data_IF_747044637404
#
_entry.id   IF_747044637404
#
_cell.length_a   1.000
_cell.length_b   1.000
_cell.length_c   1.000
_cell.angle_alpha   90.00
_cell.angle_beta   90.00
_cell.angle_gamma   90.00
#
_symmetry.space_group_name_H-M   'P 1'
#
loop_
_entity.id
_entity.type
_entity.pdbx_description
1 polymer ?
#
# COMPACT_ATOMS: atom_id res chain seq x y z
N UNK A 1 0.24 -8.82 -19.02
CA UNK A 1 0.45 -8.22 -17.28
C UNK A 1 1.33 -6.93 -17.39
N UNK A 2 1.33 -5.74 -16.30
CA UNK A 2 1.78 -4.63 -16.37
C UNK A 2 2.52 -5.34 -15.11
N UNK A 3 3.39 -4.49 -14.64
CA UNK A 3 4.73 -4.68 -13.37
C UNK A 3 4.37 -3.61 -12.44
N UNK A 4 4.33 -4.25 -11.22
CA UNK A 4 3.65 -3.18 -10.12
C UNK A 4 5.60 -2.88 -9.32
N UNK A 5 5.40 -1.45 -9.15
CA UNK A 5 7.01 -1.12 -8.62
C UNK A 5 6.41 0.01 -7.73
N UNK A 6 6.60 -0.32 -5.97
CA UNK A 6 6.46 0.18 -5.07
C UNK A 6 7.48 1.83 -4.82
N UNK A 7 6.65 2.95 -4.49
CA UNK A 7 8.40 3.79 -4.09
C UNK A 7 7.59 3.74 -2.44
N UNK A 8 8.75 3.63 -1.67
CA UNK A 8 8.37 3.71 -0.08
C UNK A 8 9.50 4.81 0.58
N UNK A 9 9.24 5.13 1.77
CA UNK A 9 10.14 6.03 2.38
C UNK A 9 9.34 6.48 3.87
N UNK A 10 10.69 7.53 4.41
CA UNK A 10 9.35 8.09 5.58
C UNK A 10 9.09 9.64 5.01
N UNK A 11 7.74 10.06 5.44
CA UNK A 11 7.35 11.00 5.82
C UNK A 11 8.56 12.44 5.06
N UNK A 12 8.04 13.24 4.09
CA UNK A 12 8.93 13.94 3.80
C UNK A 12 10.31 13.60 3.33
N UNK A 13 10.09 12.58 2.99
CA UNK A 13 11.33 12.02 1.87
C UNK A 13 11.45 11.89 0.63
N UNK A 14 10.70 13.05 -0.14
CA UNK A 14 10.31 13.50 -1.33
C UNK A 14 10.00 12.29 -1.84
N UNK A 15 9.41 11.09 -1.58
CA UNK A 15 8.89 9.83 -2.55
C UNK A 15 7.55 10.26 -3.49
N UNK A 16 6.79 11.07 -3.20
CA UNK A 16 5.42 11.39 -3.69
C UNK A 16 6.16 12.28 -4.85
N UNK A 17 7.01 13.53 -4.46
CA UNK A 17 7.49 13.71 -6.01
C UNK A 17 8.39 13.27 -7.16
N UNK A 18 9.25 12.16 -6.43
CA UNK A 18 10.00 11.30 -7.15
C UNK A 18 9.24 10.10 -7.70
N UNK A 19 8.02 9.52 -7.38
CA UNK A 19 7.38 8.95 -8.15
C UNK A 19 6.66 9.40 -8.96
N UNK A 20 6.14 10.82 -9.03
CA UNK A 20 5.62 11.84 -9.99
C UNK A 20 6.43 12.03 -11.60
N UNK A 21 8.15 12.42 -11.00
CA UNK A 21 8.78 12.13 -11.91
C UNK A 21 9.59 11.47 -12.59
N UNK A 22 9.20 10.14 -12.00
CA UNK A 22 8.99 8.61 -12.63
C UNK A 22 8.29 8.35 -13.21
N UNK A 23 6.76 8.76 -13.07
CA UNK A 23 5.99 8.59 -13.94
C UNK A 23 5.76 9.25 -15.03
N UNK A 24 6.11 10.50 -14.97
CA UNK A 24 6.25 11.69 -16.05
C UNK A 24 7.42 11.18 -17.14
N UNK A 25 8.86 10.33 -15.99
CA UNK A 25 9.64 10.04 -17.24
C UNK A 25 9.43 8.90 -18.71
N UNK A 26 8.50 7.91 -17.34
CA UNK A 26 8.09 6.61 -18.07
C UNK A 26 7.00 6.69 -19.16
N UNK A 27 6.27 7.81 -19.33
CA UNK A 27 5.40 8.31 -19.99
C UNK A 27 6.05 8.95 -21.23
N UNK A 28 7.05 9.89 -21.12
CA UNK A 28 8.04 10.34 -22.21
C UNK A 28 8.68 9.50 -23.06
N UNK A 29 8.58 8.26 -22.52
CA UNK A 29 9.23 6.89 -23.10
C UNK A 29 8.15 6.42 -24.21
N UNK A 30 6.84 6.52 -24.00
CA UNK A 30 5.44 5.95 -24.22
C UNK A 30 5.47 5.12 -23.56
N UNK A 31 5.72 4.65 -22.35
CA UNK A 31 5.12 3.77 -21.17
C UNK A 31 3.99 4.09 -20.80
N UNK A 32 2.67 3.51 -20.57
CA UNK A 32 1.60 3.47 -20.19
C UNK A 32 2.37 3.31 -18.33
N UNK A 33 1.24 4.32 -17.75
CA UNK A 33 1.59 3.94 -16.47
C UNK A 33 0.72 4.71 -15.79
N UNK A 34 -0.29 3.45 -14.57
CA UNK A 34 -0.85 3.68 -13.81
C UNK A 34 -0.23 4.40 -12.36
N UNK A 35 -0.51 5.22 -12.10
CA UNK A 35 -0.25 6.05 -10.52
C UNK A 35 -1.22 5.49 -9.43
N UNK A 36 -1.26 5.00 -8.57
CA UNK A 36 -1.59 4.77 -7.32
C UNK A 36 -0.84 5.04 -5.65
N UNK A 37 -1.72 5.56 -4.81
CA UNK A 37 -0.64 6.29 -3.62
C UNK A 37 -1.89 5.71 -2.80
N UNK A 38 -1.48 4.89 -1.45
CA UNK A 38 -2.06 5.27 -0.24
C UNK A 38 -1.56 5.41 1.01
N UNK A 39 -2.32 5.54 1.93
CA UNK A 39 -3.88 5.31 1.89
C UNK A 39 -4.75 6.59 0.94
N UNK A 40 -5.85 5.77 0.55
CA UNK A 40 -6.38 6.95 -0.41
C UNK A 40 -7.62 7.44 0.00
N UNK A 41 -7.03 8.60 0.71
CA UNK A 41 -8.10 9.43 1.48
C UNK A 41 -9.19 9.95 0.63
N UNK A 42 -10.52 10.13 1.32
CA UNK A 42 -11.37 10.54 1.03
C UNK A 42 -12.25 9.91 0.11
N UNK A 43 -12.16 8.23 -0.34
CA UNK A 43 -12.72 7.30 -0.45
C UNK A 43 -13.15 6.24 0.63
N UNK A 44 -14.28 5.83 -0.31
CA UNK A 44 -14.99 4.37 0.61
C UNK A 44 -14.04 3.55 0.66
N UNK A 45 -12.89 3.13 0.49
CA UNK A 45 -11.89 2.02 0.95
C UNK A 45 -11.36 2.96 2.00
N UNK A 46 -10.60 3.90 2.00
CA UNK A 46 -10.06 4.16 3.20
C UNK A 46 -10.77 4.57 4.24
N UNK A 47 -12.12 4.64 4.24
CA UNK A 47 -12.43 5.02 5.63
C UNK A 47 -12.76 4.76 7.02
N UNK A 48 -12.04 3.33 6.96
CA UNK A 48 -11.82 2.45 8.07
C UNK A 48 -10.03 2.93 8.30
N UNK A 49 -9.31 3.13 7.57
CA UNK A 49 -7.92 3.91 7.60
C UNK A 49 -7.71 5.35 8.42
N UNK A 50 -8.96 6.23 7.88
CA UNK A 50 -9.26 7.60 8.32
C UNK A 50 -9.79 7.44 9.59
N UNK A 51 -10.82 6.83 9.99
CA UNK A 51 -11.45 6.42 11.40
C UNK A 51 -10.44 6.07 12.36
N UNK A 52 -9.78 5.01 11.95
CA UNK A 52 -8.36 4.48 12.84
C UNK A 52 -7.60 5.78 12.64
N UNK A 53 -6.60 6.66 12.18
CA UNK A 53 -6.16 7.79 12.03
C UNK A 53 -6.55 8.52 12.82
N UNK A 54 -7.70 9.20 13.07
CA UNK A 54 -8.39 10.40 13.51
C UNK A 54 -9.04 9.69 14.99
N UNK A 55 -8.68 8.82 15.60
CA UNK A 55 -8.82 8.68 16.88
C UNK A 55 -10.43 7.96 16.76
N UNK A 56 -11.00 7.75 15.72
CA UNK A 56 -12.10 7.52 16.36
C UNK A 56 -12.61 5.55 16.83
N UNK A 57 -11.78 5.15 16.63
CA UNK A 57 -11.54 3.93 17.94
C UNK A 57 -12.02 3.89 19.27
N UNK A 58 -11.28 4.62 19.60
CA UNK A 58 -11.32 5.18 20.73
C UNK A 58 -9.54 5.45 21.25
N UNK A 59 -9.27 5.84 22.47
CA UNK A 59 -8.14 6.05 22.57
C UNK A 59 -6.77 6.91 21.38
N UNK A 60 -5.77 6.21 21.48
CA UNK A 60 -4.84 5.99 20.31
C UNK A 60 -4.36 5.56 19.53
N UNK A 61 -4.14 5.84 18.46
CA UNK A 61 -3.09 4.72 17.18
C UNK A 61 -2.71 3.80 17.89
N UNK A 62 -1.85 3.96 18.45
CA UNK A 62 -1.21 3.00 19.45
C UNK A 62 -2.08 1.92 19.99
N UNK A 63 -3.33 2.16 20.81
CA UNK A 63 -3.90 1.44 21.43
C UNK A 63 -4.16 0.20 20.40
N UNK A 64 -4.96 0.68 19.28
CA UNK A 64 -5.38 -0.20 18.02
C UNK A 64 -4.17 -1.31 17.62
N UNK A 65 -4.38 -2.75 18.32
CA UNK A 65 -3.18 -3.99 18.13
C UNK A 65 -2.72 -3.93 16.01
N UNK A 66 -1.90 -4.16 16.31
CA UNK A 66 -1.44 -3.94 14.97
C UNK A 66 -1.85 -4.98 13.52
N UNK A 67 -2.35 -6.28 14.09
CA UNK A 67 -3.43 -7.08 12.97
C UNK A 67 -4.58 -5.84 12.67
N UNK A 68 -5.14 -5.57 13.51
CA UNK A 68 -6.21 -5.06 13.53
C UNK A 68 -6.59 -3.69 12.44
N UNK A 69 -5.14 -2.78 12.61
CA UNK A 69 -4.90 -1.40 11.85
C UNK A 69 -4.63 -2.23 10.37
N UNK A 70 -4.00 -3.09 10.05
CA UNK A 70 -3.10 -3.91 9.37
C UNK A 70 -4.60 -4.54 8.05
N UNK A 71 -5.50 -4.72 8.94
CA UNK A 71 -6.54 -4.88 8.03
C UNK A 71 -8.02 -3.53 7.49
N UNK A 72 -7.71 -3.02 8.11
CA UNK A 72 -8.00 -1.36 7.44
C UNK A 72 -7.19 -0.72 6.17
N UNK A 73 -5.64 -1.07 6.28
CA UNK A 73 -5.15 -0.62 5.44
C UNK A 73 -5.27 -1.59 4.00
N UNK A 74 -5.38 -3.01 4.54
CA UNK A 74 -5.60 -4.01 3.34
C UNK A 74 -6.58 -3.88 2.25
N UNK A 75 -7.70 -3.44 3.17
CA UNK A 75 -8.99 -2.81 2.23
C UNK A 75 -9.22 -1.95 1.87
N UNK A 76 -8.34 -0.94 2.08
CA UNK A 76 -7.92 0.17 1.09
C UNK A 76 -7.71 -0.02 0.12
N UNK A 77 -6.34 -0.92 0.08
CA UNK A 77 -5.76 -1.56 -0.85
C UNK A 77 -6.50 -2.20 -1.65
N UNK A 78 -7.24 -3.36 -0.86
CA UNK A 78 -8.13 -4.34 -1.54
C UNK A 78 -9.35 -3.51 -3.15
N UNK A 79 -10.32 -2.88 -2.35
CA UNK A 79 -10.43 -2.29 -2.97
C UNK A 79 -10.31 -1.13 -4.16
N UNK A 80 -9.60 -0.30 -4.11
CA UNK A 80 -8.69 0.10 -5.00
C UNK A 80 -8.18 -0.68 -6.30
N UNK A 81 -7.43 -1.57 -5.73
CA UNK A 81 -7.65 -2.52 -6.99
C UNK A 81 -8.60 -3.43 -7.47
N UNK A 82 -9.70 -3.82 -6.59
CA UNK A 82 -10.88 -4.32 -7.47
C UNK A 82 -11.37 -3.28 -8.57
N UNK A 83 -11.36 -1.46 -7.96
CA UNK A 83 -12.31 -1.05 -8.76
C UNK A 83 -11.62 0.25 -9.66
N UNK A 84 -10.37 -0.08 -9.54
CA UNK A 84 -9.73 1.20 -10.31
C UNK A 84 -8.59 0.83 -10.63
N UNK A 85 -7.61 0.09 -10.43
CA UNK A 85 -6.36 -0.61 -11.17
C UNK A 85 -6.68 -1.94 -11.87
N UNK A 86 -7.16 -3.11 -11.45
CA UNK A 86 -7.33 -4.39 -12.05
C UNK A 86 -6.65 -4.72 -13.40
N UNK A 87 -7.64 -4.06 -14.45
CA UNK A 87 -7.15 -3.91 -15.54
C UNK A 87 -6.30 -3.81 -16.52
N UNK A 88 -5.93 -2.56 -15.69
CA UNK A 88 -4.76 -2.17 -16.14
C UNK A 88 -3.24 -2.89 -15.83
N UNK A 89 -3.30 -3.92 -14.61
CA UNK A 89 -2.84 -4.64 -14.15
C UNK A 89 -2.88 -5.84 -14.85
N UNK A 90 -3.65 -6.56 -14.69
CA UNK A 90 -4.02 -7.86 -15.87
C UNK A 90 -3.90 -7.75 -17.07
N UNK A 91 -4.15 -6.81 -17.38
CA UNK A 91 -4.02 -7.06 -18.98
C UNK A 91 -3.69 -5.95 -20.11
N UNK A 92 -2.83 -5.09 -19.17
CA UNK A 92 -1.96 -4.03 -19.49
C UNK A 92 -0.43 -4.60 -19.74
N UNK A 93 0.36 -3.83 -20.31
CA UNK A 93 1.87 -4.01 -20.59
C UNK A 93 2.64 -3.22 -20.14
N UNK A 94 1.97 -1.80 -19.34
CA UNK A 94 2.59 -1.17 -19.00
C UNK A 94 3.35 -1.64 -17.17
N UNK A 95 3.26 -0.07 -16.18
CA UNK A 95 3.56 0.39 -14.75
C UNK A 95 2.54 0.51 -14.03
N UNK A 96 2.24 -0.33 -13.14
CA UNK A 96 1.87 0.40 -12.40
C UNK A 96 2.51 0.65 -11.17
N UNK A 97 3.15 2.05 -11.21
CA UNK A 97 3.48 2.83 -9.82
C UNK A 97 2.86 3.13 -8.23
N UNK A 98 3.07 2.46 -7.65
CA UNK A 98 2.31 2.74 -6.21
C UNK A 98 3.28 3.53 -5.38
N UNK A 99 2.62 4.61 -4.54
CA UNK A 99 3.61 5.24 -3.54
C UNK A 99 2.70 4.69 -1.78
N UNK A 100 3.78 4.04 -1.40
CA UNK A 100 2.96 2.95 -0.43
C UNK A 100 2.70 2.04 -0.85
N UNK A 101 2.67 1.16 -0.35
CA UNK A 101 1.85 -0.67 -0.59
C UNK A 101 2.01 -0.98 0.82
N UNK A 102 1.93 -2.57 1.29
CA UNK A 102 1.87 -3.40 1.82
C UNK A 102 3.08 -3.40 2.69
N UNK A 103 4.24 -2.97 2.11
CA UNK A 103 5.63 -2.68 2.94
C UNK A 103 5.77 -1.59 3.93
N UNK A 104 4.83 -0.66 3.69
CA UNK A 104 4.53 0.62 4.86
C UNK A 104 3.88 0.04 5.54
N UNK A 105 3.12 -0.43 5.38
CA UNK A 105 2.24 -1.25 6.59
C UNK A 105 2.98 -2.27 7.84
N UNK A 106 3.79 -2.63 6.63
CA UNK A 106 4.44 -3.62 8.01
C UNK A 106 5.49 -2.65 8.62
N UNK A 107 6.21 -2.06 8.15
CA UNK A 107 7.10 -0.72 9.08
C UNK A 107 6.36 -0.34 9.65
N UNK A 108 5.20 0.17 9.70
CA UNK A 108 4.61 0.80 10.47
C UNK A 108 3.84 -0.20 11.50
N UNK A 109 3.62 -1.20 11.63
CA UNK A 109 2.80 -2.27 12.37
C UNK A 109 3.95 -2.70 13.14
N UNK A 110 5.02 -3.09 12.86
CA UNK A 110 5.88 -4.18 13.24
C UNK A 110 6.21 -2.93 14.41
N UNK A 111 6.76 -1.70 14.86
CA UNK A 111 6.77 -0.80 15.70
C UNK A 111 6.03 -0.85 16.49
N UNK A 112 4.87 -1.95 16.41
CA UNK A 112 3.68 -1.58 17.80
C UNK A 112 4.15 -2.94 18.55
N UNK A 113 5.13 -3.60 17.77
CA UNK A 113 4.94 -5.46 18.21
C UNK A 113 6.70 -5.96 18.93
N UNK A 114 6.45 -6.67 19.96
CA UNK A 114 7.85 -6.86 20.38
C UNK A 114 8.56 -7.99 19.20
N UNK A 115 9.46 -7.44 19.48
CA UNK A 115 10.61 -7.88 18.37
C UNK A 115 10.52 -9.46 18.15
N UNK A 116 10.28 -10.44 18.90
CA UNK A 116 10.38 -11.90 18.49
C UNK A 116 8.69 -12.37 18.08
N UNK A 117 7.92 -11.58 17.51
CA UNK A 117 6.57 -11.50 17.06
C UNK A 117 6.65 -11.57 15.63
N UNK A 118 7.87 -10.36 15.81
CA UNK A 118 7.76 -9.42 13.99
C UNK A 118 7.71 -10.55 12.29
N UNK A 119 8.46 -11.87 12.91
CA UNK A 119 8.23 -12.46 12.03
C UNK A 119 6.66 -13.12 11.42
N UNK A 120 6.10 -13.87 12.67
CA UNK A 120 4.89 -14.50 12.72
C UNK A 120 4.13 -13.15 12.08
N UNK A 121 4.52 -11.88 12.88
CA UNK A 121 3.02 -10.74 11.58
C UNK A 121 3.59 -10.69 9.92
N UNK A 122 5.08 -10.50 10.04
CA UNK A 122 5.12 -10.72 8.52
C UNK A 122 4.87 -11.71 7.92
N UNK A 123 4.61 -12.80 7.91
CA UNK A 123 4.21 -13.98 6.99
C UNK A 123 2.57 -13.91 7.21
N UNK A 124 2.29 -13.64 8.57
CA UNK A 124 0.50 -13.25 8.52
C UNK A 124 0.65 -12.31 7.15
N UNK A 125 0.95 -11.30 7.56
CA UNK A 125 0.52 -9.88 6.55
C UNK A 125 0.36 -10.77 4.92
N UNK A 126 2.08 -11.12 4.82
CA UNK A 126 1.84 -11.34 3.23
C UNK A 126 1.13 -12.31 2.71
N UNK A 127 0.73 -13.61 4.09
CA UNK A 127 -0.03 -14.44 3.73
C UNK A 127 -2.15 -14.18 3.71
N UNK A 128 -2.04 -12.75 4.12
CA UNK A 128 -3.88 -11.99 4.15
C UNK A 128 -3.60 -11.39 3.28
N UNK A 129 -2.72 -10.78 2.78
CA UNK A 129 -3.01 -9.40 1.51
C UNK A 129 -2.50 -10.09 0.19
N UNK A 130 -1.50 -10.91 -0.26
CA UNK A 130 -1.04 -11.56 -1.16
C UNK A 130 -1.75 -13.02 -1.39
N UNK A 131 -1.97 -13.59 -0.73
CA UNK A 131 -2.44 -15.08 -0.86
C UNK A 131 -4.22 -14.99 -0.67
N UNK A 132 -4.85 -14.82 0.39
CA UNK A 132 -5.97 -14.39 0.82
C UNK A 132 -6.99 -13.38 0.10
N UNK A 133 -6.25 -12.19 0.05
CA UNK A 133 -7.01 -11.54 -0.49
C UNK A 133 -6.30 -10.63 -2.43
N UNK A 134 -5.17 -11.71 -2.45
CA UNK A 134 -4.94 -11.61 -3.76
C UNK A 134 -4.75 -10.62 -4.53
N UNK A 135 -4.27 -9.66 -3.55
CA UNK A 135 -3.93 -8.10 -4.19
C UNK A 135 -2.51 -8.52 -4.97
N UNK A 136 -2.33 -7.96 -5.93
CA UNK A 136 -0.57 -8.10 -6.48
C UNK A 136 0.73 -7.88 -5.78
N UNK A 137 1.62 -8.72 -5.95
CA UNK A 137 2.81 -8.91 -5.23
C UNK A 137 3.22 -7.83 -5.87
N UNK A 138 4.42 -6.82 -5.63
CA UNK A 138 5.39 -5.95 -6.06
C UNK A 138 6.62 -6.67 -6.75
N UNK A 139 6.66 -6.09 -8.14
CA UNK A 139 7.84 -6.72 -8.90
C UNK A 139 9.22 -5.84 -7.85
N UNK A 140 9.12 -4.92 -7.48
CA UNK A 140 10.40 -4.22 -6.85
C UNK A 140 9.31 -3.06 -6.00
N UNK A 141 10.65 -3.42 -5.14
CA UNK A 141 10.09 -1.99 -4.17
C UNK A 141 11.44 -0.60 -4.24
N UNK A 142 11.23 0.46 -4.18
CA UNK A 142 12.86 1.57 -4.52
C UNK A 142 12.08 2.27 -3.14
N UNK A 143 13.05 2.20 -1.96
CA UNK A 143 13.26 2.90 -0.79
C UNK A 143 14.05 3.98 -1.30
#
# INVERSE_FOLDING_TARGET
MARLFVIEGTDGSGKTTQAKLAADALRRMGVFVRDISFPRYGTTGAAFVELYLNGGLGGSPEDTGAYAASTFFACDRYISYRTEWREDYEHGDGIVLACRYTSANAVHQLSKLPRPEWDAFLDWLWDFEFEKLCIPKPDGVIY
#
